data_IF_858096237497
#
_entry.id   IF_858096237497
#
_cell.length_a   1.000
_cell.length_b   1.000
_cell.length_c   1.000
_cell.angle_alpha   90.00
_cell.angle_beta   90.00
_cell.angle_gamma   90.00
#
_symmetry.space_group_name_H-M   'P 1'
#
loop_
_entity.id
_entity.type
_entity.pdbx_description
1 polymer ?
#
# COMPACT_ATOMS: atom_id res chain seq x y z
N UNK A 1 16.64 20.98 8.08
CA UNK A 1 17.37 19.78 7.84
C UNK A 1 18.49 19.76 9.31
N UNK A 2 18.63 18.64 9.67
CA UNK A 2 19.48 18.11 10.83
C UNK A 2 21.17 18.72 10.35
N UNK A 3 21.83 18.75 10.63
CA UNK A 3 22.90 18.93 10.34
C UNK A 3 23.87 17.50 10.82
N UNK A 4 25.06 17.41 9.36
CA UNK A 4 26.08 16.51 9.19
C UNK A 4 26.07 16.42 10.33
N UNK A 5 26.77 14.61 10.84
CA UNK A 5 27.64 14.35 12.06
C UNK A 5 26.77 13.83 13.07
N UNK A 6 25.14 13.55 13.23
CA UNK A 6 24.35 12.93 13.95
C UNK A 6 23.84 11.52 13.23
N UNK A 7 24.65 11.01 13.48
CA UNK A 7 23.62 9.35 12.96
C UNK A 7 24.31 8.38 14.50
N UNK A 8 23.84 7.31 15.17
CA UNK A 8 22.72 6.63 14.13
C UNK A 8 21.61 6.21 14.72
N UNK A 9 20.16 6.55 14.03
CA UNK A 9 19.20 5.94 14.19
C UNK A 9 18.55 6.10 12.74
N UNK A 10 18.75 5.62 11.36
CA UNK A 10 17.57 4.75 10.69
C UNK A 10 16.32 4.61 11.05
N UNK A 11 16.16 5.59 12.06
CA UNK A 11 14.38 4.85 13.15
C UNK A 11 13.75 4.99 11.48
N UNK A 12 13.27 3.63 11.40
CA UNK A 12 12.03 3.58 10.17
C UNK A 12 11.15 4.00 10.29
N UNK A 13 10.62 5.81 10.55
CA UNK A 13 10.16 6.23 9.98
C UNK A 13 9.33 6.07 8.74
N UNK A 14 8.24 5.36 9.27
CA UNK A 14 7.34 4.94 8.21
C UNK A 14 6.82 6.34 7.18
N UNK A 15 7.61 7.64 7.67
CA UNK A 15 6.79 9.13 6.86
C UNK A 15 8.08 8.95 5.65
N UNK A 16 9.06 8.15 5.40
CA UNK A 16 9.78 8.59 4.40
C UNK A 16 9.27 7.50 3.22
N UNK A 17 8.66 6.73 3.22
CA UNK A 17 7.79 6.14 2.05
C UNK A 17 7.12 6.50 1.48
N UNK A 18 7.47 7.70 0.80
CA UNK A 18 6.90 8.41 -0.62
C UNK A 18 6.48 7.78 -1.17
N UNK A 19 5.49 6.66 -1.02
CA UNK A 19 4.86 5.84 -2.26
C UNK A 19 4.37 6.21 -3.37
N UNK A 20 5.09 6.34 -4.75
CA UNK A 20 4.51 7.24 -5.57
C UNK A 20 3.22 6.37 -6.04
N UNK A 21 2.33 7.64 -6.29
CA UNK A 21 1.08 7.49 -6.54
C UNK A 21 0.65 7.48 -7.80
N UNK A 22 0.11 6.01 -8.50
CA UNK A 22 -0.02 6.08 -9.31
C UNK A 22 -1.65 5.68 -9.33
N UNK A 23 -2.40 6.07 -10.77
CA UNK A 23 -3.83 5.34 -10.73
C UNK A 23 -3.76 4.05 -11.14
N UNK A 24 -4.45 3.34 -10.38
CA UNK A 24 -5.06 1.60 -10.46
C UNK A 24 -5.16 1.59 -12.37
N UNK A 25 -5.74 2.49 -13.15
CA UNK A 25 -5.76 2.82 -14.37
C UNK A 25 -4.58 2.47 -14.96
N UNK A 26 -3.07 3.10 -14.62
CA UNK A 26 -2.27 3.32 -14.96
C UNK A 26 -0.88 2.53 -14.72
N UNK A 27 -1.15 1.94 -13.47
CA UNK A 27 -0.49 0.29 -13.24
C UNK A 27 -1.03 -0.83 -14.10
N UNK A 28 -2.60 -0.98 -14.54
CA UNK A 28 -3.49 -2.00 -15.42
C UNK A 28 -2.81 -1.99 -16.71
N UNK A 29 -2.50 -0.62 -17.33
CA UNK A 29 -2.49 -0.52 -18.62
C UNK A 29 -1.26 -1.07 -18.79
N UNK A 30 -0.11 -0.24 -17.43
CA UNK A 30 1.31 0.10 -18.07
C UNK A 30 1.98 -1.81 -17.82
N UNK A 31 1.20 -2.89 -17.02
CA UNK A 31 1.23 -3.88 -17.05
C UNK A 31 1.04 -4.55 -18.50
N UNK A 32 -0.47 -4.40 -18.86
CA UNK A 32 -0.96 -5.25 -20.26
C UNK A 32 -0.08 -4.78 -21.16
N UNK A 33 -0.01 -3.52 -20.99
CA UNK A 33 1.20 -3.20 -22.76
C UNK A 33 2.00 -3.74 -22.60
N UNK A 34 2.48 -4.78 -21.84
CA UNK A 34 4.10 -5.52 -21.89
C UNK A 34 3.56 -6.81 -22.40
N UNK A 35 2.77 -7.39 -22.51
CA UNK A 35 2.03 -8.71 -23.09
C UNK A 35 1.75 -9.57 -21.85
N UNK A 36 1.68 -8.68 -20.19
CA UNK A 36 1.53 -9.19 -18.52
C UNK A 36 -0.15 -9.24 -18.90
N UNK A 37 -0.54 -10.86 -18.99
CA UNK A 37 -1.77 -11.17 -18.55
C UNK A 37 -2.56 -11.38 -17.10
N UNK A 38 -3.21 -9.60 -16.55
CA UNK A 38 -3.74 -9.78 -15.28
C UNK A 38 -4.96 -10.89 -15.31
N UNK A 39 -4.35 -11.85 -14.41
CA UNK A 39 -5.62 -12.79 -13.81
C UNK A 39 -6.70 -11.92 -12.61
N UNK A 40 -6.40 -11.30 -12.31
CA UNK A 40 -7.83 -10.48 -11.67
C UNK A 40 -7.09 -9.60 -10.89
N UNK A 41 -7.92 -8.39 -10.14
CA UNK A 41 -8.05 -7.74 -9.55
C UNK A 41 -8.61 -7.73 -8.25
N UNK A 42 -8.20 -7.68 -7.07
CA UNK A 42 -8.75 -7.63 -5.75
C UNK A 42 -8.37 -6.39 -5.03
N UNK A 43 -9.45 -6.27 -4.26
CA UNK A 43 -9.05 -5.44 -3.59
C UNK A 43 -9.74 -5.68 -2.24
N UNK A 44 -8.93 -5.11 -1.44
CA UNK A 44 -8.62 -4.94 0.70
C UNK A 44 -9.30 -3.79 0.91
N UNK A 45 -9.59 -3.36 1.94
CA UNK A 45 -10.39 -2.40 3.06
C UNK A 45 -9.49 -2.67 4.33
N UNK A 46 -7.88 -3.50 4.21
CA UNK A 46 -7.25 -3.64 5.49
C UNK A 46 -6.55 -3.34 5.17
N UNK A 47 -5.15 -2.81 5.90
CA UNK A 47 -3.73 -2.89 5.77
C UNK A 47 -3.10 -3.57 6.88
N UNK A 48 -1.55 -3.91 6.56
CA UNK A 48 -0.55 -4.41 7.46
C UNK A 48 -0.81 -4.02 8.52
N UNK A 49 -0.67 -2.62 8.53
CA UNK A 49 -0.24 -1.51 9.85
C UNK A 49 -1.41 -0.76 10.05
N UNK A 50 -1.90 -0.30 10.94
CA UNK A 50 -2.62 0.69 11.49
C UNK A 50 -2.43 2.51 10.77
N UNK A 51 -2.35 2.07 9.59
CA UNK A 51 -2.01 3.87 8.86
C UNK A 51 -2.68 4.88 9.50
N UNK A 52 -4.09 5.33 10.10
CA UNK A 52 -4.66 5.93 10.88
C UNK A 52 -5.32 5.73 12.26
N UNK A 53 -4.93 6.73 13.10
CA UNK A 53 -5.43 5.81 14.71
C UNK A 53 -6.35 5.28 15.01
N UNK A 54 -7.69 5.62 13.77
CA UNK A 54 -9.28 5.09 14.28
C UNK A 54 -9.03 3.81 13.67
N UNK A 55 -7.93 2.84 13.24
CA UNK A 55 -8.47 1.75 12.84
C UNK A 55 -8.14 0.78 13.93
N UNK A 56 -9.26 -0.62 13.94
CA UNK A 56 -9.46 -1.61 14.17
C UNK A 56 -8.69 -2.80 13.87
N UNK A 57 -8.06 -3.44 14.37
CA UNK A 57 -7.63 -5.45 14.55
C UNK A 57 -9.12 -6.07 13.42
N UNK A 58 -8.55 -7.24 12.90
CA UNK A 58 -9.48 -7.61 12.54
C UNK A 58 -9.13 -9.03 12.48
N UNK A 59 -10.13 -9.87 12.42
CA UNK A 59 -10.07 -11.45 12.88
C UNK A 59 -9.24 -12.00 12.15
N UNK A 60 -8.32 -11.46 10.97
CA UNK A 60 -7.23 -11.81 9.84
C UNK A 60 -5.58 -10.93 10.58
N UNK A 61 -5.82 -10.39 11.38
CA UNK A 61 -4.96 -10.15 12.38
C UNK A 61 -4.25 -8.67 11.49
N UNK A 62 -5.04 -7.82 10.23
CA UNK A 62 -4.59 -6.99 9.87
C UNK A 62 -5.42 -5.58 10.21
N UNK A 63 -5.74 -4.34 9.76
CA UNK A 63 -6.31 -3.05 9.85
C UNK A 63 -7.25 -2.44 8.97
N UNK A 64 -8.26 -2.00 9.33
CA UNK A 64 -9.72 -1.28 9.12
C UNK A 64 -9.85 -0.24 9.26
N UNK A 65 -10.30 0.64 8.43
CA UNK A 65 -10.95 1.85 9.54
C UNK A 65 -12.60 1.47 9.83
N UNK A 66 -12.84 2.38 10.68
CA UNK A 66 -14.46 2.27 10.52
C UNK A 66 -15.21 2.40 9.44
N UNK A 67 -16.43 2.49 9.44
CA UNK A 67 -17.22 2.82 8.63
C UNK A 67 -16.88 4.00 8.09
N UNK A 68 -17.02 4.57 6.77
CA UNK A 68 -17.13 3.22 5.74
C UNK A 68 -15.99 2.37 5.28
N UNK A 69 -16.40 1.25 4.70
CA UNK A 69 -15.00 0.38 4.18
C UNK A 69 -14.82 1.29 2.92
N UNK A 70 -13.19 1.60 2.66
CA UNK A 70 -13.06 1.89 1.63
C UNK A 70 -11.50 1.07 1.15
N UNK A 71 -11.12 0.88 -0.19
CA UNK A 71 -10.17 0.11 -0.90
C UNK A 71 -8.96 0.98 -0.08
N UNK A 72 -8.12 -0.16 0.47
CA UNK A 72 -6.52 0.45 0.67
C UNK A 72 -5.64 -0.09 -0.02
N UNK A 73 -5.86 -1.17 -0.14
CA UNK A 73 -4.40 -2.34 -1.07
C UNK A 73 -5.31 -2.77 -2.08
N UNK A 74 -4.66 -3.00 -3.19
CA UNK A 74 -5.19 -4.23 -4.35
C UNK A 74 -3.68 -5.11 -4.61
N UNK A 75 -4.28 -6.37 -5.02
CA UNK A 75 -3.49 -7.19 -5.78
C UNK A 75 -3.90 -7.61 -7.10
N UNK A 76 -2.60 -8.13 -7.96
CA UNK A 76 -2.55 -8.18 -9.31
C UNK A 76 -1.77 -9.10 -9.62
N UNK A 77 -2.43 -10.62 -9.22
CA UNK A 77 -2.03 -12.08 -9.90
C UNK A 77 -1.87 -11.41 -11.06
N UNK A 78 -0.87 -12.21 -11.90
CA UNK A 78 -0.47 -11.93 -13.11
C UNK A 78 0.36 -13.02 -13.62
N UNK A 79 0.23 -13.25 -14.99
CA UNK A 79 1.01 -14.14 -15.44
C UNK A 79 1.20 -13.82 -16.74
N UNK A 80 2.91 -14.10 -17.29
CA UNK A 80 3.48 -13.15 -18.71
C UNK A 80 3.19 -14.38 -19.87
#
# INVERSE_FOLDING_TARGET
MPAPGEGPELLLRHDYLSGWMHGIGEVVTALTSTGVTIRRLRESDELLWPRWPRMERTPHGWWRPPEPRIPLLYGLPATR
#
